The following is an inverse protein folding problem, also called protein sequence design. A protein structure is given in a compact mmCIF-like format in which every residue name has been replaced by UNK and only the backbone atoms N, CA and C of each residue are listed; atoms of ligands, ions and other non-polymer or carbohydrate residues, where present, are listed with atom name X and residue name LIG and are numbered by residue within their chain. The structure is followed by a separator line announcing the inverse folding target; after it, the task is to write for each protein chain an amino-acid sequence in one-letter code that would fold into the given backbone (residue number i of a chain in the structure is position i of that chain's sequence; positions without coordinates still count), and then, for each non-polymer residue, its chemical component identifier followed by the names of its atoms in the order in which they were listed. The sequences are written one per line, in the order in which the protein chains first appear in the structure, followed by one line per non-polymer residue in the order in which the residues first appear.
data_IF_461653985671
#
_entry.id   IF_461653985671
#
_cell.length_a   1.000
_cell.length_b   1.000
_cell.length_c   1.000
_cell.angle_alpha   90.00
_cell.angle_beta   90.00
_cell.angle_gamma   90.00
#
_symmetry.space_group_name_H-M   'P 1'
#
loop_
_entity.id
_entity.type
_entity.pdbx_description
1 polymer ?
#
# COMPACT_ATOMS: atom_id res chain seq x y z
N UNK A 1 21.68 -18.00 -7.99
CA UNK A 1 21.28 -17.66 -6.52
C UNK A 1 22.08 -18.45 -5.47
N UNK A 2 22.60 -19.46 -5.48
CA UNK A 2 23.45 -20.53 -4.80
C UNK A 2 24.60 -19.77 -4.34
N UNK A 3 25.36 -19.24 -4.69
CA UNK A 3 26.62 -18.63 -4.38
C UNK A 3 26.53 -17.13 -3.58
N UNK A 4 25.34 -16.72 -4.05
CA UNK A 4 24.77 -14.94 -2.85
C UNK A 4 24.44 -15.78 -1.71
N UNK A 5 23.17 -16.56 -1.80
CA UNK A 5 22.59 -17.67 -0.32
C UNK A 5 23.44 -18.08 0.20
N UNK A 6 24.86 -18.74 0.15
CA UNK A 6 25.85 -19.35 0.58
C UNK A 6 26.77 -17.93 1.55
N UNK A 7 26.45 -16.83 1.19
CA UNK A 7 27.74 -16.00 1.48
C UNK A 7 27.03 -14.96 2.58
N UNK A 8 25.71 -14.52 3.04
CA UNK A 8 24.93 -14.96 4.32
C UNK A 8 23.72 -15.54 4.06
N UNK A 9 23.55 -16.96 5.11
CA UNK A 9 22.03 -17.14 4.80
C UNK A 9 21.08 -16.48 5.44
N UNK A 10 21.60 -15.45 5.77
CA UNK A 10 20.18 -14.37 6.52
C UNK A 10 19.93 -13.27 5.38
N UNK A 11 20.43 -13.16 4.21
CA UNK A 11 20.36 -11.98 3.28
C UNK A 11 18.84 -12.24 2.62
N UNK A 12 17.57 -11.52 3.07
CA UNK A 12 16.60 -11.57 2.20
C UNK A 12 16.87 -10.88 0.75
N UNK A 13 17.65 -10.54 0.05
CA UNK A 13 17.96 -10.19 -1.38
C UNK A 13 17.92 -11.40 -2.29
N UNK A 14 18.80 -12.71 -1.84
CA UNK A 14 18.24 -13.33 -3.07
C UNK A 14 17.08 -14.28 -3.22
N UNK A 15 16.83 -14.21 -1.75
CA UNK A 15 15.20 -14.92 -2.03
C UNK A 15 13.68 -13.69 -2.64
N UNK A 16 13.77 -12.49 -2.50
CA UNK A 16 12.95 -11.00 -2.97
C UNK A 16 13.10 -11.58 -4.34
N UNK A 17 14.14 -11.91 -4.65
CA UNK A 17 14.90 -11.59 -6.78
C UNK A 17 14.21 -12.99 -6.90
N UNK A 18 14.48 -13.88 -6.15
CA UNK A 18 13.97 -15.47 -6.46
C UNK A 18 12.43 -15.17 -6.68
N UNK A 19 11.52 -15.00 -5.65
CA UNK A 19 10.31 -14.97 -5.78
C UNK A 19 10.01 -13.86 -6.69
N UNK A 20 10.91 -13.14 -7.03
CA UNK A 20 10.22 -12.22 -8.35
C UNK A 20 10.65 -12.92 -10.03
N UNK A 21 11.60 -13.72 -10.13
CA UNK A 21 11.85 -14.39 -10.76
C UNK A 21 10.88 -15.25 -11.43
N UNK A 22 10.31 -16.40 -9.94
CA UNK A 22 9.61 -17.08 -9.94
C UNK A 22 8.14 -16.66 -10.29
N UNK A 23 7.98 -15.83 -9.87
CA UNK A 23 6.98 -14.74 -10.62
C UNK A 23 6.76 -14.95 -12.58
N UNK A 24 7.76 -14.04 -12.46
CA UNK A 24 7.71 -14.18 -14.04
C UNK A 24 8.21 -14.97 -14.70
N UNK A 25 8.75 -16.26 -14.66
CA UNK A 25 8.46 -17.32 -15.04
C UNK A 25 7.22 -18.27 -15.31
N UNK A 26 6.01 -17.83 -14.46
CA UNK A 26 5.08 -18.64 -14.27
C UNK A 26 5.50 -19.96 -13.85
N UNK A 27 5.82 -20.04 -12.59
CA UNK A 27 6.80 -20.94 -11.93
C UNK A 27 5.80 -21.68 -11.17
N UNK A 28 5.55 -23.40 -11.31
CA UNK A 28 4.43 -24.12 -10.72
C UNK A 28 4.05 -23.47 -9.16
N UNK A 29 3.15 -23.87 -8.93
CA UNK A 29 2.85 -23.69 -7.13
C UNK A 29 3.80 -24.23 -6.04
N UNK A 30 3.74 -25.26 -6.31
CA UNK A 30 5.36 -25.98 -5.55
C UNK A 30 6.46 -25.88 -5.60
N UNK A 31 6.98 -25.13 -6.63
CA UNK A 31 8.29 -24.35 -6.78
C UNK A 31 8.51 -22.87 -6.08
N UNK A 32 7.29 -22.26 -6.15
CA UNK A 32 6.58 -21.02 -5.36
C UNK A 32 7.04 -21.14 -4.01
N UNK A 33 6.25 -22.19 -3.56
CA UNK A 33 6.15 -22.55 -2.36
C UNK A 33 7.34 -23.23 -1.32
N UNK A 34 8.18 -23.63 -2.16
CA UNK A 34 9.92 -24.05 -1.20
C UNK A 34 10.40 -22.66 -1.62
N UNK A 35 10.22 -21.72 -2.21
CA UNK A 35 11.28 -20.76 -2.36
C UNK A 35 10.71 -19.83 -1.62
N UNK A 36 9.19 -19.42 -1.09
CA UNK A 36 8.44 -18.97 0.22
C UNK A 36 8.79 -19.32 1.80
N UNK A 37 8.77 -20.44 1.27
CA UNK A 37 9.36 -21.42 2.74
C UNK A 37 10.92 -20.89 2.83
N UNK A 38 11.79 -20.79 2.47
CA UNK A 38 13.02 -20.83 2.35
C UNK A 38 13.28 -19.00 2.62
N UNK A 39 12.62 -18.64 1.77
CA UNK A 39 12.65 -16.69 2.24
C UNK A 39 11.97 -16.29 3.63
N UNK A 40 11.22 -17.27 4.06
CA UNK A 40 10.48 -17.06 5.03
C UNK A 40 11.33 -17.32 6.32
N UNK A 41 11.92 -18.87 6.35
CA UNK A 41 12.76 -19.37 7.25
C UNK A 41 13.99 -18.23 7.58
N UNK A 42 15.07 -17.65 6.21
CA UNK A 42 15.69 -16.93 6.36
C UNK A 42 15.34 -15.24 7.19
N UNK A 43 14.25 -14.78 6.35
CA UNK A 43 13.60 -13.33 6.86
C UNK A 43 12.33 -13.18 7.35
N UNK A 44 11.88 -14.13 8.01
CA UNK A 44 10.15 -13.44 8.19
C UNK A 44 9.48 -12.81 7.85
N UNK A 45 10.26 -11.39 8.31
CA UNK A 45 10.00 -10.29 8.44
C UNK A 45 10.39 -9.10 7.29
N UNK A 46 10.93 -9.87 6.19
CA UNK A 46 11.17 -8.85 5.26
C UNK A 46 10.26 -8.77 4.13
N UNK A 47 9.57 -7.18 4.65
CA UNK A 47 8.20 -6.60 3.51
C UNK A 47 7.97 -6.95 2.42
N UNK A 48 9.94 -6.68 1.54
CA UNK A 48 9.65 -7.01 0.09
C UNK A 48 9.40 -8.59 -0.85
N UNK A 49 9.74 -9.17 0.35
CA UNK A 49 9.37 -11.20 0.25
C UNK A 49 7.73 -11.07 0.11
N UNK A 50 7.10 -10.84 1.03
CA UNK A 50 5.90 -10.53 1.31
C UNK A 50 4.94 -10.36 0.35
N UNK A 51 5.24 -9.04 -0.48
CA UNK A 51 5.09 -8.61 -1.36
C UNK A 51 5.25 -9.24 -2.56
N UNK A 52 5.98 -9.54 -2.82
CA UNK A 52 6.41 -10.42 -4.09
C UNK A 52 5.42 -11.70 -4.02
N UNK A 53 5.13 -12.56 -2.91
CA UNK A 53 4.39 -13.75 -2.74
C UNK A 53 3.09 -13.32 -2.65
N UNK A 54 2.42 -11.83 -1.98
CA UNK A 54 1.17 -11.32 -2.25
C UNK A 54 0.86 -11.06 -4.03
N UNK A 55 1.72 -11.04 -4.52
CA UNK A 55 1.58 -11.08 -5.70
C UNK A 55 1.17 -12.06 -6.53
N UNK A 56 2.51 -12.84 -6.33
CA UNK A 56 2.16 -14.37 -6.93
C UNK A 56 0.79 -14.92 -6.64
N UNK A 57 0.34 -14.71 -5.08
CA UNK A 57 -1.05 -14.95 -5.05
C UNK A 57 -2.23 -14.39 -5.63
N UNK A 58 -1.84 -13.42 -5.77
CA UNK A 58 -2.93 -12.35 -6.60
C UNK A 58 -3.80 -12.92 -7.87
N UNK A 59 -5.36 -12.33 -7.99
CA UNK A 59 -6.04 -12.76 -8.84
C UNK A 59 -5.46 -12.81 -10.73
N UNK A 60 -4.59 -11.66 -10.53
CA UNK A 60 -4.07 -11.66 -11.88
C UNK A 60 -2.92 -12.27 -12.68
N UNK A 61 -3.11 -13.82 -11.61
CA UNK A 61 -2.03 -14.67 -11.52
C UNK A 61 -3.09 -15.91 -11.30
N UNK A 62 -2.74 -16.56 -10.07
CA UNK A 62 -2.62 -18.05 -9.73
C UNK A 62 -3.98 -17.89 -8.52
N UNK A 63 -4.37 -17.14 -8.02
CA UNK A 63 -5.38 -17.11 -7.45
C UNK A 63 -6.72 -16.34 -7.48
N UNK A 64 -7.36 -16.14 -6.06
CA UNK A 64 -8.69 -15.26 -5.84
C UNK A 64 -8.24 -13.90 -5.25
N UNK A 65 -9.47 -12.72 -5.11
CA UNK A 65 -9.03 -11.32 -4.22
C UNK A 65 -9.35 -12.09 -3.04
N UNK A 66 -9.86 -12.88 -2.99
CA UNK A 66 -10.62 -13.29 -1.48
C UNK A 66 -8.79 -13.97 -0.91
N UNK A 67 -8.15 -15.26 -1.66
CA UNK A 67 -7.21 -15.87 -0.82
C UNK A 67 -6.16 -14.77 -0.89
N UNK A 68 -5.95 -13.66 -1.71
CA UNK A 68 -4.70 -12.66 -1.72
C UNK A 68 -5.20 -11.72 -0.41
N UNK A 69 -6.08 -11.59 -0.39
CA UNK A 69 -6.59 -11.14 1.62
C UNK A 69 -6.40 -11.73 2.56
N UNK A 70 -6.74 -12.57 2.45
CA UNK A 70 -6.77 -14.19 3.72
C UNK A 70 -5.22 -14.26 3.53
N UNK A 71 -4.67 -14.47 2.93
CA UNK A 71 -2.92 -14.36 3.04
C UNK A 71 -2.50 -12.85 3.74
N UNK A 72 -2.54 -11.81 2.87
CA UNK A 72 -2.48 -10.19 3.33
C UNK A 72 -2.92 -10.08 5.24
N UNK A 73 -3.67 -10.41 5.37
CA UNK A 73 -4.60 -10.23 6.74
C UNK A 73 -3.59 -11.51 7.52
N UNK A 74 -3.73 -12.04 7.20
CA UNK A 74 -2.79 -13.21 8.31
C UNK A 74 -1.16 -13.11 8.55
N UNK A 75 -0.88 -12.51 7.46
CA UNK A 75 0.82 -12.35 7.28
C UNK A 75 0.87 -10.46 8.13
N UNK A 76 -0.19 -9.82 8.18
CA UNK A 76 -0.34 -8.53 9.07
C UNK A 76 -0.37 -8.85 10.36
N UNK A 77 -1.17 -9.87 10.81
CA UNK A 77 -1.48 -10.22 12.02
C UNK A 77 -0.55 -10.74 12.94
N UNK A 78 0.32 -11.54 11.81
CA UNK A 78 1.43 -12.21 12.55
C UNK A 78 2.86 -11.12 12.76
N UNK A 79 3.05 -10.53 12.23
CA UNK A 79 4.00 -8.99 12.04
C UNK A 79 4.83 -8.46 13.45
N UNK A 80 5.37 -8.28 13.47
CA UNK A 80 5.56 -7.59 14.74
C UNK A 80 5.22 -6.01 14.42
N UNK A 81 4.98 -5.33 16.03
CA UNK A 81 4.66 -3.53 15.75
C UNK A 81 5.61 -3.00 15.01
N UNK A 82 5.19 -1.95 14.24
CA UNK A 82 5.93 -1.38 13.38
C UNK A 82 6.30 -1.88 11.84
N UNK A 83 6.11 -3.14 11.87
CA UNK A 83 6.60 -3.96 10.55
C UNK A 83 5.70 -3.03 9.31
N UNK A 84 6.43 -3.39 8.00
CA UNK A 84 5.88 -2.51 6.80
C UNK A 84 4.67 -3.53 6.29
N UNK A 85 5.03 -5.14 6.72
CA UNK A 85 4.11 -6.35 6.71
C UNK A 85 2.65 -5.91 7.17
N UNK A 86 2.32 -5.14 8.24
CA UNK A 86 0.87 -4.80 8.91
C UNK A 86 0.16 -3.96 7.44
N UNK A 87 0.89 -3.53 6.35
CA UNK A 87 0.09 -2.76 4.86
C UNK A 87 -0.15 -3.77 3.83
N UNK A 88 0.10 -5.24 4.42
CA UNK A 88 -0.30 -6.09 2.98
C UNK A 88 -2.01 -6.05 2.09
N UNK A 89 -2.57 -5.81 3.77
CA UNK A 89 -3.91 -5.86 3.23
C UNK A 89 -3.97 -4.52 2.38
N UNK A 90 -3.53 -3.18 2.75
CA UNK A 90 -3.65 -2.01 1.59
C UNK A 90 -3.18 -2.49 0.35
N UNK A 91 -1.98 -3.16 0.30
CA UNK A 91 -1.40 -3.48 -1.10
C UNK A 91 -2.57 -4.45 -1.65
N UNK A 92 -3.09 -5.62 -1.00
CA UNK A 92 -4.26 -6.73 -1.67
C UNK A 92 -5.12 -5.53 -2.00
N UNK A 93 -5.81 -4.34 -1.00
CA UNK A 93 -6.95 -3.63 -1.55
C UNK A 93 -6.62 -2.25 -2.94
N UNK A 94 -5.01 -2.23 -2.89
CA UNK A 94 -4.86 -1.69 -4.08
C UNK A 94 -4.56 -2.32 -5.20
N UNK A 95 -4.72 -3.79 -5.47
CA UNK A 95 -4.45 -5.11 -6.64
C UNK A 95 -5.50 -5.26 -6.78
N UNK A 96 -6.74 -5.38 -6.03
CA UNK A 96 -8.04 -5.61 -6.18
C UNK A 96 -8.88 -4.30 -7.10
N UNK A 97 -8.32 -2.75 -6.24
CA UNK A 97 -8.77 -1.70 -7.34
C UNK A 97 -8.58 -1.10 -8.38
N UNK A 98 -7.40 -2.08 -8.84
CA UNK A 98 -6.78 -1.97 -10.21
C UNK A 98 -7.58 -3.17 -11.06
N UNK A 99 -8.11 -3.56 -10.55
CA UNK A 99 -8.53 -5.14 -11.37
C UNK A 99 -9.82 -4.96 -12.06
N UNK A 100 -10.07 -5.59 -13.22
CA UNK A 100 -11.31 -5.53 -14.04
C UNK A 100 -12.58 -5.53 -13.03
N UNK A 101 -12.08 -7.08 -12.15
CA UNK A 101 -13.26 -7.77 -12.02
C UNK A 101 -13.07 -8.09 -10.23
N UNK A 102 -14.18 -7.99 -9.07
CA UNK A 102 -14.08 -8.31 -7.90
C UNK A 102 -15.61 -8.02 -7.30
N UNK A 103 -15.39 -8.70 -5.85
CA UNK A 103 -16.75 -8.38 -4.97
C UNK A 103 -16.12 -9.00 -3.91
N UNK A 104 -15.66 -7.80 -3.44
CA UNK A 104 -15.26 -7.74 -1.93
C UNK A 104 -15.81 -6.88 -1.11
N UNK A 105 -16.10 -7.42 -0.06
CA UNK A 105 -17.19 -6.02 0.92
C UNK A 105 -16.17 -4.82 1.33
N UNK A 106 -16.98 -3.77 1.33
CA UNK A 106 -16.38 -2.14 1.21
C UNK A 106 -15.49 -2.32 2.84
N UNK A 107 -16.15 -2.83 3.51
CA UNK A 107 -15.53 -3.22 4.65
C UNK A 107 -14.35 -3.46 5.32
N UNK A 108 -14.30 -4.50 4.27
CA UNK A 108 -12.55 -4.91 4.51
C UNK A 108 -11.78 -3.95 3.74
N UNK A 109 -12.00 -3.66 2.44
CA UNK A 109 -11.01 -2.29 2.19
C UNK A 109 -11.11 -1.21 3.51
N UNK A 110 -12.22 -0.54 3.95
CA UNK A 110 -11.82 0.24 4.84
C UNK A 110 -11.11 -0.06 6.01
N UNK A 111 -10.78 -1.59 6.52
CA UNK A 111 -9.98 -1.94 7.52
C UNK A 111 -8.37 -1.86 7.13
N UNK A 112 -8.44 -2.60 5.85
CA UNK A 112 -7.43 -2.57 4.84
C UNK A 112 -6.27 -1.11 5.41
N UNK A 113 -7.28 0.19 4.71
CA UNK A 113 -7.07 1.46 4.70
C UNK A 113 -6.57 1.72 6.42
N UNK A 114 -7.33 1.39 7.40
CA UNK A 114 -7.44 2.11 8.60
C UNK A 114 -6.21 1.60 9.14
N UNK A 115 -5.67 0.27 9.03
CA UNK A 115 -4.63 -0.57 9.69
C UNK A 115 -3.44 0.00 9.09
N UNK A 116 -3.53 0.40 7.27
CA UNK A 116 -1.83 1.20 6.86
C UNK A 116 -2.16 2.59 7.52
N UNK A 117 -3.11 3.11 7.64
CA UNK A 117 -2.92 4.72 8.62
C UNK A 117 -2.12 4.60 9.82
N UNK A 118 -2.61 4.04 10.48
CA UNK A 118 -2.57 3.30 12.08
C UNK A 118 -1.05 3.33 12.01
N UNK A 119 -0.21 1.94 10.91
CA UNK A 119 0.92 1.84 11.08
C UNK A 119 1.57 3.17 10.73
N UNK A 120 1.18 4.07 9.60
CA UNK A 120 1.91 4.97 8.73
C UNK A 120 2.02 6.58 9.84
N UNK A 121 1.12 6.08 10.73
CA UNK A 121 1.47 7.24 12.22
C UNK A 121 2.28 6.58 12.58
N UNK A 122 3.17 5.72 12.99
CA UNK A 122 3.99 5.98 13.56
C UNK A 122 5.81 5.79 13.13
N UNK A 123 5.43 6.04 11.91
CA UNK A 123 6.80 6.31 11.25
C UNK A 123 6.79 8.72 10.97
N UNK A 124 7.75 8.82 11.34
CA UNK A 124 8.51 10.36 11.20
C UNK A 124 7.32 10.43 9.84
N UNK A 125 6.85 11.60 9.84
CA UNK A 125 6.50 12.80 8.47
C UNK A 125 7.62 13.01 7.12
N UNK A 126 7.69 12.58 5.88
CA UNK A 126 8.65 12.70 5.72
C UNK A 126 10.08 11.51 5.03
N UNK A 127 9.63 10.85 6.25
CA UNK A 127 10.25 9.46 6.61
C UNK A 127 10.33 8.83 4.77
N UNK A 128 11.62 8.53 4.37
CA UNK A 128 11.51 7.69 2.81
C UNK A 128 11.16 6.32 3.22
N UNK A 129 11.54 5.45 4.12
CA UNK A 129 11.29 4.34 4.52
C UNK A 129 10.11 3.87 4.15
N UNK A 130 8.59 4.73 5.31
CA UNK A 130 7.45 3.82 4.56
C UNK A 130 6.78 4.57 3.42
N UNK A 131 7.86 5.87 2.34
CA UNK A 131 7.77 6.38 1.47
C UNK A 131 6.34 5.41 -0.11
N UNK A 132 7.45 4.09 -0.35
CA UNK A 132 5.98 3.35 -1.30
C UNK A 132 4.75 2.89 -0.45
N UNK A 133 4.86 2.87 0.65
CA UNK A 133 3.58 2.34 1.47
C UNK A 133 2.63 3.60 1.32
N UNK A 134 3.24 4.78 1.92
CA UNK A 134 2.11 6.11 2.26
C UNK A 134 1.82 5.88 0.47
N UNK A 135 2.75 6.31 -0.33
CA UNK A 135 2.18 6.56 -2.19
C UNK A 135 1.12 5.74 -2.37
N UNK A 136 1.36 4.21 -2.05
CA UNK A 136 0.06 3.12 -2.25
C UNK A 136 -1.18 3.43 -1.56
N UNK A 137 -0.85 3.61 0.25
CA UNK A 137 -1.93 3.99 0.59
C UNK A 137 -2.91 5.16 0.64
N UNK A 138 -2.22 6.26 -0.20
CA UNK A 138 -2.90 7.46 -1.33
C UNK A 138 -3.90 6.64 -2.31
N UNK A 139 -3.23 5.92 -2.92
CA UNK A 139 -3.94 5.43 -3.81
C UNK A 139 -5.21 5.02 -3.71
N UNK A 140 -5.22 4.10 -2.54
CA UNK A 140 -6.46 3.15 -1.94
C UNK A 140 -7.50 4.34 -1.23
N UNK A 141 -6.93 5.33 -0.56
CA UNK A 141 -7.84 5.99 0.07
C UNK A 141 -8.62 7.06 -0.85
N UNK A 142 -8.03 7.13 -1.95
CA UNK A 142 -9.02 8.09 -3.10
C UNK A 142 -9.73 7.21 -3.88
N UNK A 143 -9.51 6.11 -4.16
CA UNK A 143 -10.62 5.31 -4.83
C UNK A 143 -11.38 4.18 -3.83
N UNK A 144 -11.55 4.76 -2.36
CA UNK A 144 -12.17 4.53 -1.17
C UNK A 144 -12.89 6.24 -1.16
N UNK A 145 -12.81 6.89 -1.31
CA UNK A 145 -13.29 8.32 -1.47
C UNK A 145 -13.17 8.96 0.01
N UNK A 146 -11.89 8.25 0.60
CA UNK A 146 -11.55 8.94 1.95
C UNK A 146 -10.45 10.08 2.16
N UNK A 147 -10.84 11.18 1.21
CA UNK A 147 -10.04 12.81 0.49
C UNK A 147 -9.69 13.11 1.91
N UNK A 148 -10.30 13.11 3.36
CA UNK A 148 -9.22 13.69 4.52
C UNK A 148 -8.05 12.76 5.00
N UNK A 149 -8.40 11.45 4.41
CA UNK A 149 -7.22 10.72 5.34
C UNK A 149 -6.31 10.61 3.64
N UNK A 150 -6.29 10.83 2.74
CA UNK A 150 -5.86 10.97 1.34
C UNK A 150 -4.92 12.39 1.64
N UNK A 151 -5.52 13.61 2.14
CA UNK A 151 -4.90 14.45 2.26
C UNK A 151 -3.87 14.57 3.40
N UNK A 152 -4.23 13.74 4.51
CA UNK A 152 -3.36 13.81 5.47
C UNK A 152 -1.90 12.81 5.33
N UNK A 153 -2.48 11.26 4.60
CA UNK A 153 -0.91 10.93 3.93
C UNK A 153 -0.32 11.66 3.09
N UNK A 154 -0.86 12.33 2.33
CA UNK A 154 0.20 13.18 1.22
C UNK A 154 0.90 14.10 1.92
N UNK A 155 0.16 14.51 3.02
CA UNK A 155 1.26 15.51 4.24
C UNK A 155 2.50 14.48 4.48
N UNK A 156 2.57 13.43 4.85
CA UNK A 156 2.84 12.61 5.58
C UNK A 156 4.10 11.77 4.63
N UNK A 157 3.78 12.20 3.26
CA UNK A 157 4.90 12.04 2.51
C UNK A 157 5.86 12.73 2.37
N UNK A 158 5.32 14.04 2.26
CA UNK A 158 6.40 14.99 2.09
C UNK A 158 6.83 14.92 0.70
N UNK A 159 8.25 15.29 0.44
CA UNK A 159 8.94 15.59 -1.16
C UNK A 159 8.85 13.44 -1.56
N UNK A 160 8.32 12.70 -0.91
CA UNK A 160 8.71 11.30 -1.61
C UNK A 160 7.30 10.92 -2.25
N UNK A 161 7.95 10.87 -3.70
CA UNK A 161 7.21 10.56 -4.68
C UNK A 161 7.34 9.65 -4.95
N UNK A 162 7.05 8.02 -5.04
CA UNK A 162 7.47 7.10 -5.66
C UNK A 162 7.20 6.20 -7.05
N UNK A 163 8.13 5.28 -7.52
CA UNK A 163 7.60 4.69 -8.66
C UNK A 163 6.06 3.86 -9.04
N UNK A 164 6.14 3.11 -7.73
CA UNK A 164 5.25 2.43 -7.53
C UNK A 164 4.19 3.21 -6.23
N UNK A 165 2.93 3.21 -6.57
CA UNK A 165 2.51 2.67 -7.76
C UNK A 165 1.54 3.27 -8.66
N UNK A 166 2.18 4.31 -9.01
CA UNK A 166 2.19 4.81 -10.03
C UNK A 166 2.52 4.80 -11.44
N UNK A 167 3.32 4.10 -11.32
CA UNK A 167 3.73 3.39 -12.99
C UNK A 167 3.11 2.47 -13.27
N UNK A 168 1.84 2.06 -12.45
CA UNK A 168 0.68 0.81 -13.01
C UNK A 168 -0.54 1.97 -13.62
N UNK A 169 -0.14 3.04 -13.73
CA UNK A 169 -1.43 3.85 -13.78
C UNK A 169 -0.96 4.53 -15.59
N UNK A 170 0.40 5.11 -15.27
CA UNK A 170 0.76 5.87 -16.70
C UNK A 170 2.48 5.80 -16.63
N UNK A 171 2.74 5.91 -17.49
CA UNK A 171 3.76 6.32 -18.15
C UNK A 171 4.85 7.37 -17.41
N UNK A 172 4.34 8.58 -16.58
CA UNK A 172 4.60 9.40 -15.96
C UNK A 172 4.32 9.44 -14.79
N UNK A 173 5.00 8.45 -13.94
CA UNK A 173 4.70 8.34 -12.46
C UNK A 173 4.55 9.43 -11.11
N UNK A 174 5.38 10.04 -11.85
CA UNK A 174 5.54 11.87 -10.96
C UNK A 174 4.65 12.61 -11.71
N UNK A 175 4.38 12.65 -13.09
CA UNK A 175 3.18 13.71 -13.08
C UNK A 175 1.66 13.47 -12.91
N UNK A 176 1.77 11.83 -12.40
CA UNK A 176 0.35 11.28 -11.70
C UNK A 176 0.26 11.43 -10.38
N UNK A 177 1.52 11.27 -9.96
CA UNK A 177 1.34 11.84 -8.64
C UNK A 177 0.84 13.37 -8.22
N UNK A 178 1.36 13.84 -8.84
CA UNK A 178 1.44 15.80 -8.58
C UNK A 178 -0.09 15.27 -9.42
N UNK A 179 -0.58 15.25 -9.97
CA UNK A 179 -2.35 15.30 -10.37
C UNK A 179 -2.85 14.40 -9.56
N UNK A 180 -2.70 13.65 -9.10
CA UNK A 180 -3.63 13.56 -8.03
C UNK A 180 -3.64 14.24 -6.58
N UNK A 181 -2.46 14.61 -6.25
CA UNK A 181 -1.97 15.43 -5.53
C UNK A 181 -3.21 16.85 -4.81
N UNK A 182 -2.88 16.97 -6.63
CA UNK A 182 -3.57 18.43 -6.26
C UNK A 182 -5.17 18.19 -6.43
N UNK A 183 -5.53 17.09 -7.08
CA UNK A 183 -6.93 16.82 -7.08
C UNK A 183 -7.41 16.52 -6.03
N UNK A 184 -6.97 15.66 -5.02
CA UNK A 184 -7.35 15.58 -3.66
C UNK A 184 -7.31 16.69 -2.80
N UNK A 185 -6.34 17.70 -3.16
CA UNK A 185 -6.35 18.89 -2.65
C UNK A 185 -7.77 19.71 -3.00
N UNK A 186 -8.08 20.21 -3.96
CA UNK A 186 -9.45 20.62 -4.68
C UNK A 186 -10.74 19.74 -3.96
N UNK A 187 -10.77 18.49 -3.91
CA UNK A 187 -11.97 18.12 -3.12
C UNK A 187 -12.49 18.29 -1.80
N UNK A 188 -11.35 18.21 -0.96
CA UNK A 188 -11.19 18.81 0.27
C UNK A 188 -11.60 19.63 0.87
N UNK A 189 -11.59 20.89 -0.53
CA UNK A 189 -11.64 22.59 -0.38
C UNK A 189 -13.28 22.50 -0.67
N UNK A 190 -13.33 21.64 -1.93
CA UNK A 190 -14.97 21.75 -1.61
C UNK A 190 -16.01 21.45 -1.07
N UNK A 191 -15.13 20.47 -0.21
CA UNK A 191 -16.73 19.70 0.84
C UNK A 191 -16.19 20.47 2.09
N UNK A 192 -15.29 21.70 2.35
CA UNK A 192 -14.89 22.26 3.38
C UNK A 192 -16.17 23.31 3.60
N UNK A 193 -17.13 23.40 4.28
CA UNK A 193 -18.01 24.58 4.26
C UNK A 193 -17.08 25.93 4.66
N UNK A 194 -17.05 26.85 3.13
CA UNK A 194 -17.05 28.71 3.20
C UNK A 194 -17.88 28.87 4.74
N UNK A 195 -17.50 29.36 5.89
CA UNK A 195 -17.22 30.20 6.69
C UNK A 195 -18.19 31.74 6.46
N UNK A 196 -19.60 31.24 6.57
CA UNK A 196 -20.92 32.10 6.11
C UNK A 196 -20.20 33.54 6.91
N UNK A 197 -20.49 34.41 6.03
CA UNK A 197 -20.33 35.81 7.49
C UNK A 197 -19.96 36.18 8.29
N UNK A 198 -19.11 36.59 9.15
CA UNK A 198 -19.37 36.75 10.72
C UNK A 198 -20.83 37.85 11.09
N UNK A 199 -21.48 37.56 11.13
CA UNK A 199 -22.59 38.74 11.10
C UNK A 199 -22.08 40.06 11.83
N UNK A 200 -22.21 41.21 10.99
CA UNK A 200 -22.49 42.38 11.19
C UNK A 200 -22.90 42.42 12.73
N UNK A 201 -22.86 42.78 13.59
CA UNK A 201 -23.29 43.12 15.38
C UNK A 201 -23.75 44.37 15.08
N UNK A 202 -24.88 45.09 14.07
CA UNK A 202 -25.33 45.77 14.03
C UNK A 202 -26.27 46.22 15.69
N UNK A 203 -25.10 46.65 16.79
CA UNK A 203 -25.41 47.37 17.78
C UNK A 203 -25.69 48.85 17.25
N UNK A 204 -26.78 48.82 17.51
CA UNK A 204 -27.86 50.55 16.73
C UNK A 204 -28.10 50.83 18.27
N UNK A 205 -28.00 52.01 18.61
CA UNK A 205 -28.26 53.29 19.47
C UNK A 205 -29.54 52.79 20.33
N UNK A 206 -29.76 52.94 21.37
CA UNK A 206 -30.66 53.72 22.70
C UNK A 206 -29.85 53.58 23.77
#
# INVERSE_FOLDING_TARGET
LTAAAEADPRDPVPWRIALDHARGTHASHTVFEQLWEEAVRRSSYHYGCHASALQYLSAAWYGSHRECFDFAERAASDALPGSLIQVLPARAAFAYLTSPSGNLPRERLDAAADLAIALSREYAAGDPWPAEVRNLLTYVLVRLERWDDALEQLRLIGPHATSFPWDRMADDPLGQFLELRDGVRIEVASRTPLRGPRGRDRSGDH
#
